data_IF_288931450731
#
_entry.id   IF_288931450731
#
_cell.length_a   1.000
_cell.length_b   1.000
_cell.length_c   1.000
_cell.angle_alpha   90.00
_cell.angle_beta   90.00
_cell.angle_gamma   90.00
#
_symmetry.space_group_name_H-M   'P 1'
#
loop_
_entity.id
_entity.type
_entity.pdbx_description
1 polymer ?
#
# COMPACT_ATOMS: atom_id res chain seq x y z
N UNK A 1 -9.67 -3.91 -4.64
CA UNK A 1 -8.66 -3.01 -5.79
C UNK A 1 -7.56 -4.34 -6.37
N UNK A 2 -6.90 -3.63 -7.40
CA UNK A 2 -6.51 -4.32 -8.56
C UNK A 2 -4.92 -4.57 -7.97
N UNK A 3 -4.46 -5.31 -7.86
CA UNK A 3 -3.28 -5.53 -6.71
C UNK A 3 -2.02 -5.11 -7.84
N UNK A 4 -1.98 -5.63 -9.01
CA UNK A 4 -0.69 -5.18 -9.96
C UNK A 4 -0.89 -3.69 -10.80
N UNK A 5 -2.10 -3.00 -10.47
CA UNK A 5 -2.01 -1.75 -10.79
C UNK A 5 -1.61 -0.79 -9.33
N UNK A 6 -1.91 -1.53 -8.23
CA UNK A 6 -1.32 -0.68 -7.02
C UNK A 6 -0.21 -0.80 -6.84
N UNK A 7 0.39 -1.90 -7.12
CA UNK A 7 1.60 -2.07 -7.12
C UNK A 7 2.79 -1.18 -8.21
N UNK A 8 2.00 -1.12 -9.09
CA UNK A 8 2.83 0.01 -10.21
C UNK A 8 2.61 1.34 -9.68
N UNK A 9 1.70 1.37 -9.47
CA UNK A 9 1.50 2.83 -8.77
C UNK A 9 2.23 3.42 -7.64
N UNK A 10 2.32 2.70 -6.70
CA UNK A 10 3.31 2.51 -5.58
C UNK A 10 4.97 2.49 -6.41
N UNK A 11 5.15 1.96 -7.41
CA UNK A 11 6.85 1.73 -7.33
C UNK A 11 7.06 3.37 -8.14
N UNK A 12 5.69 4.03 -8.69
CA UNK A 12 6.06 5.03 -9.86
C UNK A 12 5.75 6.34 -8.87
N UNK A 13 4.90 6.00 -7.52
CA UNK A 13 5.19 7.65 -6.47
C UNK A 13 6.44 7.54 -5.62
N UNK A 14 6.72 6.19 -5.15
CA UNK A 14 7.83 6.25 -4.12
C UNK A 14 9.26 6.01 -4.83
N UNK A 15 9.66 5.62 -5.97
CA UNK A 15 10.39 5.46 -6.70
C UNK A 15 11.22 4.31 -5.97
N UNK A 16 10.49 3.17 -5.38
CA UNK A 16 11.22 2.16 -4.87
C UNK A 16 10.07 1.27 -4.83
N UNK A 17 11.25 -0.12 -4.94
CA UNK A 17 10.77 -1.51 -5.84
C UNK A 17 9.23 -1.65 -4.57
N UNK A 18 8.15 -2.20 -5.14
CA UNK A 18 7.18 -2.36 -5.11
C UNK A 18 6.61 -3.54 -5.64
N UNK A 19 5.93 -4.60 -5.23
CA UNK A 19 5.94 -6.22 -5.88
C UNK A 19 4.36 -6.58 -5.28
N UNK A 20 3.39 -7.74 -5.51
CA UNK A 20 2.57 -8.18 -5.27
C UNK A 20 3.23 -9.43 -5.12
N UNK A 21 3.57 -10.03 -3.60
CA UNK A 21 4.09 -11.23 -2.94
C UNK A 21 3.57 -12.21 -2.68
N UNK A 22 2.04 -12.03 -2.83
CA UNK A 22 1.25 -13.18 -2.63
C UNK A 22 -0.46 -12.66 -3.23
N UNK A 23 -1.22 -13.60 -3.10
CA UNK A 23 -2.55 -12.71 -3.74
C UNK A 23 -3.51 -12.04 -3.13
N UNK A 24 -2.82 -11.70 -2.12
CA UNK A 24 -3.73 -10.19 -1.52
C UNK A 24 -2.79 -9.58 -0.59
N UNK A 25 -1.32 -9.63 -1.19
CA UNK A 25 -0.58 -8.87 -0.26
C UNK A 25 0.56 -8.40 -1.83
N UNK A 26 0.93 -6.97 -0.98
CA UNK A 26 1.81 -6.29 -1.93
C UNK A 26 3.12 -5.56 -1.27
N UNK A 27 4.21 -5.90 -1.13
CA UNK A 27 5.28 -5.01 -0.21
C UNK A 27 5.94 -4.06 -1.35
N UNK A 28 6.12 -3.07 -0.40
CA UNK A 28 6.46 -1.96 -0.55
C UNK A 28 7.71 -1.36 0.00
N UNK A 29 8.97 -1.43 -0.68
CA UNK A 29 10.59 -0.69 0.03
C UNK A 29 10.19 0.64 0.13
N UNK A 30 10.65 0.70 1.54
CA UNK A 30 10.88 2.25 2.22
C UNK A 30 10.03 2.03 3.41
N UNK A 31 10.17 3.64 4.36
CA UNK A 31 9.34 3.44 5.14
C UNK A 31 8.22 4.57 4.60
N UNK A 32 7.24 4.04 4.08
CA UNK A 32 6.09 4.88 3.22
C UNK A 32 4.76 4.64 4.12
N UNK A 33 4.92 4.42 5.03
CA UNK A 33 3.55 3.70 5.70
C UNK A 33 2.49 4.97 5.96
N UNK A 34 3.00 6.32 6.06
CA UNK A 34 2.30 7.87 6.24
C UNK A 34 1.48 8.29 4.86
N UNK A 35 2.52 8.05 3.53
CA UNK A 35 2.18 8.00 2.48
C UNK A 35 1.02 6.91 1.77
N UNK A 36 0.98 5.60 1.74
CA UNK A 36 0.42 4.68 1.64
C UNK A 36 -0.98 4.91 2.51
N UNK A 37 -0.67 5.15 3.55
CA UNK A 37 -1.88 5.41 4.26
C UNK A 37 -2.97 6.32 3.49
N UNK A 38 -2.61 7.97 3.00
CA UNK A 38 -2.87 8.79 2.28
C UNK A 38 -3.43 8.27 1.32
N UNK A 39 -2.57 7.91 0.10
CA UNK A 39 -2.18 7.51 -0.79
C UNK A 39 -3.92 6.76 -1.13
N UNK A 40 -4.17 5.73 -0.01
CA UNK A 40 -5.70 4.31 -0.14
C UNK A 40 -6.69 5.56 0.34
N UNK A 41 -6.80 6.39 1.16
CA UNK A 41 -7.91 7.46 0.91
C UNK A 41 -7.90 8.87 -0.31
N UNK A 42 -7.53 9.07 -0.47
CA UNK A 42 -7.49 9.55 -1.85
C UNK A 42 -7.52 9.32 -3.18
N UNK A 43 -6.87 8.08 -3.54
CA UNK A 43 -7.61 6.90 -4.39
C UNK A 43 -8.18 6.22 -4.76
N UNK A 44 -8.66 5.85 -3.33
CA UNK A 44 -10.03 4.95 -3.29
C UNK A 44 -10.96 5.50 -1.88
N UNK A 45 -11.35 6.71 -2.16
CA UNK A 45 -12.48 7.09 -1.54
C UNK A 45 -13.86 6.38 -1.01
N UNK A 46 -13.80 5.11 -1.42
CA UNK A 46 -14.91 4.35 -0.54
C UNK A 46 -14.50 3.05 -0.04
N UNK A 47 -12.81 3.24 0.61
CA UNK A 47 -12.64 2.36 1.50
C UNK A 47 -12.75 3.81 2.80
N UNK A 48 -12.99 2.94 3.68
CA UNK A 48 -13.46 3.83 4.80
C UNK A 48 -11.98 3.37 5.76
N UNK A 49 -12.06 4.92 6.46
CA UNK A 49 -10.58 4.72 7.21
C UNK A 49 -11.04 3.89 8.56
N UNK A 50 -11.83 3.54 9.03
CA UNK A 50 -12.20 2.33 9.68
C UNK A 50 -12.03 0.70 9.46
N UNK A 51 -11.44 0.81 7.84
CA UNK A 51 -11.23 -0.76 7.21
C UNK A 51 -9.66 -0.21 6.69
N UNK A 52 -8.48 0.49 7.55
CA UNK A 52 -7.58 0.70 7.27
C UNK A 52 -6.78 0.04 9.07
N UNK A 53 -6.25 -0.93 9.08
CA UNK A 53 -5.56 -0.91 10.26
C UNK A 53 -4.31 -1.03 10.39
N UNK A 54 -3.23 -0.11 11.07
CA UNK A 54 -1.57 -0.25 11.28
C UNK A 54 -1.62 -1.44 12.23
N UNK A 55 -1.04 -2.55 11.64
CA UNK A 55 -0.15 -3.62 12.22
C UNK A 55 0.86 -3.16 12.63
N UNK A 56 1.32 -2.01 13.02
CA UNK A 56 2.72 -1.88 13.64
C UNK A 56 3.42 -2.42 12.94
N UNK A 57 5.00 -2.38 13.38
CA UNK A 57 6.45 -3.34 12.94
C UNK A 57 5.90 -4.86 13.44
N UNK A 58 5.56 -5.43 12.14
CA UNK A 58 5.70 -7.13 12.80
C UNK A 58 6.73 -7.50 12.18
N UNK A 59 7.18 -7.94 13.23
CA UNK A 59 8.65 -9.39 13.22
C UNK A 59 8.17 -10.38 12.67
N UNK A 60 8.37 -10.10 11.15
CA UNK A 60 8.29 -11.62 10.65
C UNK A 60 9.59 -12.73 10.33
#
# INVERSE_FOLDING_TARGET
VDLKATAKLFAGRFACGSSVTAADEIVVQGDVKDEILEIIGTKWPYIDSNLIEDLGDQKR
#
